data_IF_964432192126
#
_entry.id   IF_964432192126
#
_cell.length_a   1.000
_cell.length_b   1.000
_cell.length_c   1.000
_cell.angle_alpha   90.00
_cell.angle_beta   90.00
_cell.angle_gamma   90.00
#
_symmetry.space_group_name_H-M   'P 1'
#
loop_
_entity.id
_entity.type
_entity.pdbx_description
1 polymer ?
#
# COMPACT_ATOMS: atom_id res chain seq x y z
N UNK A 1 5.79 4.37 32.45
CA UNK A 1 6.62 3.24 32.26
C UNK A 1 5.62 2.16 31.94
N UNK A 2 5.12 1.84 30.63
CA UNK A 2 4.32 0.36 30.74
C UNK A 2 2.81 1.09 29.37
N UNK A 3 2.84 1.35 28.83
CA UNK A 3 1.86 0.97 27.66
C UNK A 3 2.94 0.53 26.76
N UNK A 4 3.72 1.05 26.28
CA UNK A 4 4.85 0.41 24.95
C UNK A 4 5.13 -1.03 25.34
N UNK A 5 5.26 -1.30 26.77
CA UNK A 5 5.90 -3.20 26.84
C UNK A 5 4.92 -4.08 26.37
N UNK A 6 3.69 -3.47 27.08
CA UNK A 6 2.76 -4.95 26.58
C UNK A 6 2.58 -4.77 25.14
N UNK A 7 2.43 -3.75 24.25
CA UNK A 7 2.36 -3.84 22.71
C UNK A 7 3.77 -4.38 22.22
N UNK A 8 4.84 -4.68 22.98
CA UNK A 8 5.90 -4.92 22.17
C UNK A 8 5.74 -6.94 23.03
N UNK A 9 5.58 -6.88 23.58
CA UNK A 9 5.30 -8.38 23.71
C UNK A 9 3.87 -9.50 23.16
N UNK A 10 3.18 -8.27 23.21
CA UNK A 10 2.01 -8.76 22.28
C UNK A 10 2.46 -9.10 20.43
N UNK A 11 3.34 -8.07 19.98
CA UNK A 11 4.04 -8.59 18.62
C UNK A 11 5.10 -9.52 18.87
N UNK A 12 5.87 -9.73 19.95
CA UNK A 12 7.13 -10.61 20.05
C UNK A 12 6.28 -11.93 19.61
N UNK A 13 5.11 -12.25 20.66
CA UNK A 13 4.09 -13.73 20.30
C UNK A 13 3.71 -14.06 18.92
N UNK A 14 2.72 -12.44 18.56
CA UNK A 14 2.33 -12.29 17.03
C UNK A 14 4.10 -12.96 16.16
N UNK A 15 5.34 -12.38 15.95
CA UNK A 15 5.95 -12.40 15.48
C UNK A 15 6.46 -15.10 15.46
N UNK A 16 6.62 -14.92 16.32
CA UNK A 16 6.37 -16.23 16.31
C UNK A 16 5.49 -17.21 15.77
N UNK A 17 4.33 -16.91 15.93
CA UNK A 17 3.12 -17.56 15.36
C UNK A 17 2.95 -17.31 13.80
N UNK A 18 3.34 -16.19 13.60
CA UNK A 18 3.73 -16.06 11.82
C UNK A 18 4.93 -16.73 11.36
N UNK A 19 5.79 -17.16 11.86
CA UNK A 19 7.29 -17.91 11.84
C UNK A 19 6.75 -19.26 11.87
N UNK A 20 5.49 -19.76 12.66
CA UNK A 20 5.59 -21.32 12.86
C UNK A 20 4.60 -21.73 11.44
N UNK A 21 3.57 -20.41 11.46
CA UNK A 21 3.11 -20.51 9.84
C UNK A 21 3.60 -20.33 8.72
N UNK A 22 4.79 -19.76 8.48
CA UNK A 22 5.56 -19.89 7.63
C UNK A 22 6.73 -20.80 7.50
N UNK A 23 6.64 -21.92 8.20
CA UNK A 23 7.10 -23.57 8.31
C UNK A 23 5.86 -24.34 7.86
N UNK A 24 4.67 -24.00 8.03
CA UNK A 24 3.95 -24.96 7.67
C UNK A 24 3.66 -25.41 6.08
N UNK A 25 4.29 -26.38 5.43
CA UNK A 25 4.14 -26.74 3.98
C UNK A 25 1.84 -26.60 3.21
N UNK A 26 1.63 -26.49 4.23
CA UNK A 26 0.05 -26.45 3.84
C UNK A 26 -0.23 -25.00 3.65
N UNK A 27 0.40 -23.61 3.99
CA UNK A 27 0.45 -22.45 3.57
C UNK A 27 0.74 -21.77 2.18
N UNK A 28 1.37 -22.90 2.03
CA UNK A 28 2.35 -22.70 0.68
C UNK A 28 1.32 -23.41 -0.53
N UNK A 29 0.27 -23.92 -0.51
CA UNK A 29 -0.77 -24.35 -1.24
C UNK A 29 -1.64 -23.05 -1.95
N UNK A 30 -1.73 -21.96 -1.24
CA UNK A 30 -2.49 -21.23 -1.56
C UNK A 30 -0.89 -19.85 -1.04
N UNK A 31 -0.75 -19.20 -2.62
CA UNK A 31 0.20 -18.40 -2.36
C UNK A 31 -0.20 -16.99 -2.30
N UNK A 32 -0.97 -16.41 -2.61
CA UNK A 32 -1.94 -15.23 -1.55
C UNK A 32 -1.74 -15.01 0.03
N UNK A 33 -2.07 -16.46 0.11
CA UNK A 33 -1.97 -15.97 1.96
C UNK A 33 -0.91 -16.62 2.16
N UNK A 34 0.07 -17.32 1.63
CA UNK A 34 1.52 -17.14 1.76
C UNK A 34 2.24 -15.54 1.94
N UNK A 35 1.81 -15.11 0.50
CA UNK A 35 2.50 -13.64 1.02
C UNK A 35 1.93 -12.78 1.32
N UNK A 36 1.01 -12.41 1.95
CA UNK A 36 -0.17 -12.04 2.99
C UNK A 36 0.99 -12.12 4.93
N UNK A 37 0.77 -13.88 4.79
CA UNK A 37 1.40 -13.85 6.31
C UNK A 37 3.36 -13.56 5.75
N UNK A 38 3.75 -13.49 4.91
CA UNK A 38 5.16 -13.35 4.69
C UNK A 38 5.34 -11.64 4.85
N UNK A 39 4.74 -10.82 4.16
CA UNK A 39 4.50 -9.35 4.09
C UNK A 39 4.32 -8.86 5.97
N UNK A 40 3.54 -9.93 6.48
CA UNK A 40 3.00 -9.37 8.05
C UNK A 40 4.20 -9.64 8.91
N UNK A 41 4.67 -10.62 8.86
CA UNK A 41 6.04 -11.34 9.22
C UNK A 41 7.26 -10.03 9.07
N UNK A 42 7.60 -9.67 7.66
CA UNK A 42 8.44 -8.85 7.45
C UNK A 42 8.47 -7.22 8.17
N UNK A 43 6.75 -6.90 8.80
CA UNK A 43 6.72 -5.96 9.31
C UNK A 43 6.70 -6.13 10.89
N UNK A 44 6.38 -7.61 11.56
CA UNK A 44 6.78 -7.45 12.92
C UNK A 44 8.18 -7.58 12.77
N UNK A 45 9.02 -8.71 12.53
CA UNK A 45 10.34 -8.46 12.37
C UNK A 45 11.49 -7.77 12.49
N UNK A 46 10.91 -6.25 12.14
CA UNK A 46 11.68 -5.20 12.08
C UNK A 46 11.55 -4.80 13.68
N UNK A 47 10.72 -4.97 14.26
CA UNK A 47 10.31 -4.37 15.80
C UNK A 47 10.42 -5.17 16.73
N UNK A 48 10.81 -6.47 16.34
CA UNK A 48 11.34 -7.39 17.50
C UNK A 48 12.72 -7.43 17.21
N UNK A 49 13.30 -7.35 16.28
CA UNK A 49 15.04 -7.13 15.82
C UNK A 49 15.26 -5.67 16.97
N UNK A 50 14.61 -4.73 17.15
CA UNK A 50 14.73 -3.20 17.61
C UNK A 50 14.79 -3.96 19.05
N UNK A 51 13.71 -4.40 20.06
CA UNK A 51 13.69 -4.66 20.77
C UNK A 51 14.48 -5.99 21.23
N UNK A 52 15.06 -7.07 20.83
CA UNK A 52 16.03 -8.02 20.66
C UNK A 52 17.12 -7.29 20.85
N UNK A 53 17.44 -6.24 20.26
CA UNK A 53 19.03 -5.30 20.22
C UNK A 53 19.03 -4.58 21.68
N UNK A 54 17.97 -4.01 21.96
CA UNK A 54 17.51 -2.89 23.31
C UNK A 54 17.44 -4.01 24.76
N UNK A 55 17.05 -5.13 24.41
CA UNK A 55 17.32 -5.96 25.37
C UNK A 55 18.72 -6.68 25.96
N UNK A 56 19.63 -7.10 24.62
CA UNK A 56 20.56 -7.43 24.61
C UNK A 56 21.67 -6.53 24.88
N UNK A 57 21.38 -5.04 24.80
CA UNK A 57 22.31 -3.15 24.91
C UNK A 57 22.00 -3.24 26.59
N UNK A 58 20.91 -3.66 27.14
CA UNK A 58 20.57 -3.24 28.12
C UNK A 58 21.08 -4.52 29.36
N UNK A 59 21.39 -5.37 28.75
CA UNK A 59 21.80 -6.50 29.48
C UNK A 59 23.60 -6.42 29.67
N UNK A 60 24.01 -6.23 28.75
CA UNK A 60 25.59 -5.27 27.93
C UNK A 60 25.87 -4.27 29.10
N UNK A 61 24.64 -3.38 29.17
CA UNK A 61 24.89 -2.10 29.87
C UNK A 61 25.03 -2.22 31.26
N UNK A 62 23.99 -3.32 31.98
CA UNK A 62 23.96 -3.85 33.63
C UNK A 62 25.27 -4.93 33.72
N UNK A 63 26.08 -5.30 32.78
CA UNK A 63 27.17 -6.05 33.21
C UNK A 63 28.63 -5.05 33.01
N UNK A 64 28.40 -3.62 32.28
CA UNK A 64 29.17 -2.96 31.96
C UNK A 64 29.25 -2.14 33.21
N UNK A 65 28.26 -1.51 34.02
CA UNK A 65 28.12 -0.96 35.52
C UNK A 65 28.61 -2.07 36.38
N UNK A 66 28.60 -2.87 36.62
CA UNK A 66 29.09 -3.36 37.58
C UNK A 66 30.73 -3.83 37.32
N UNK A 67 30.99 -4.26 36.30
CA UNK A 67 32.55 -4.23 35.92
C UNK A 67 33.18 -2.53 36.09
N UNK A 68 32.66 -1.63 35.77
CA UNK A 68 32.79 -0.40 35.96
C UNK A 68 33.28 0.22 37.63
N UNK A 69 32.68 -0.67 38.25
CA UNK A 69 32.69 -0.82 40.32
C UNK A 69 34.46 -1.41 40.52
N UNK A 70 34.67 -2.21 39.72
CA UNK A 70 35.94 -3.01 39.86
C UNK A 70 37.05 -2.31 39.10
N UNK A 71 36.53 -1.93 38.03
CA UNK A 71 37.62 -1.08 36.96
C UNK A 71 37.18 0.06 35.98
N UNK A 72 38.04 1.18 36.52
CA UNK A 72 37.15 2.07 35.94
C UNK A 72 37.41 2.49 34.19
N UNK A 73 37.95 1.20 33.78
CA UNK A 73 38.12 1.34 32.23
C UNK A 73 36.73 0.78 31.20
N UNK A 74 35.87 0.29 32.18
CA UNK A 74 34.68 0.16 31.35
C UNK A 74 33.61 1.29 32.21
N UNK A 75 33.91 2.41 32.50
CA UNK A 75 33.10 3.32 32.46
C UNK A 75 32.51 3.99 30.82
N UNK A 76 33.65 3.84 30.21
CA UNK A 76 33.31 4.77 28.75
C UNK A 76 32.57 3.46 27.98
N UNK A 77 32.53 2.34 28.02
CA UNK A 77 31.36 1.53 27.44
C UNK A 77 30.69 1.28 27.83
N UNK A 78 30.28 1.33 29.20
CA UNK A 78 28.88 2.01 29.59
C UNK A 78 28.31 2.79 28.80
N UNK A 79 29.12 4.43 29.00
CA UNK A 79 28.46 5.12 28.36
C UNK A 79 28.54 5.36 27.11
N UNK A 80 28.62 4.39 26.31
CA UNK A 80 28.92 3.94 24.94
C UNK A 80 27.22 3.16 24.58
N UNK A 81 27.02 2.21 25.10
CA UNK A 81 25.91 1.66 25.53
C UNK A 81 24.85 2.36 26.20
N UNK A 82 24.76 2.94 26.67
CA UNK A 82 23.70 4.26 27.46
C UNK A 82 22.81 5.28 26.21
N UNK A 83 24.31 5.26 25.43
CA UNK A 83 23.80 6.65 23.84
C UNK A 83 22.98 5.13 23.10
N UNK A 84 23.51 3.79 23.17
CA UNK A 84 23.14 2.88 22.06
C UNK A 84 21.57 2.34 23.00
N UNK A 85 21.21 2.51 23.69
CA UNK A 85 19.98 2.07 24.28
C UNK A 85 19.33 3.45 24.03
N UNK A 86 19.22 4.19 24.46
CA UNK A 86 18.94 5.59 24.11
C UNK A 86 18.27 5.62 22.62
N UNK A 87 19.01 5.73 21.71
CA UNK A 87 19.29 5.50 20.44
C UNK A 87 17.96 4.14 19.85
N UNK A 88 17.97 2.72 20.59
CA UNK A 88 17.37 1.63 20.22
C UNK A 88 16.07 2.17 21.09
N UNK A 89 15.51 2.72 22.37
CA UNK A 89 14.44 3.34 22.83
C UNK A 89 13.73 3.87 21.90
N UNK A 90 14.25 4.90 21.43
CA UNK A 90 13.53 6.35 20.22
C UNK A 90 13.12 5.31 18.90
N UNK A 91 13.90 4.54 18.40
CA UNK A 91 13.63 3.89 17.70
C UNK A 91 12.69 2.87 17.32
N UNK A 92 12.56 1.86 18.87
CA UNK A 92 10.98 1.39 19.15
C UNK A 92 9.90 1.77 19.37
N UNK A 93 10.20 3.32 20.12
CA UNK A 93 8.95 3.89 20.37
C UNK A 93 7.89 4.54 18.96
N UNK A 94 8.90 4.85 17.84
CA UNK A 94 8.42 5.26 16.72
C UNK A 94 8.10 4.04 16.02
N UNK A 95 8.84 2.96 16.00
CA UNK A 95 7.99 1.62 15.78
C UNK A 95 6.68 1.26 16.24
N UNK A 96 6.51 1.33 17.21
CA UNK A 96 5.39 1.18 17.90
C UNK A 96 4.05 2.11 17.76
N UNK A 97 4.33 3.24 17.02
CA UNK A 97 3.23 4.56 17.15
C UNK A 97 2.39 3.59 15.88
N UNK A 98 0.98 3.34 16.08
CA UNK A 98 -0.02 2.89 14.74
C UNK A 98 0.02 3.34 13.69
N UNK A 99 0.06 2.75 12.73
CA UNK A 99 0.34 2.92 11.20
C UNK A 99 -0.91 3.26 10.50
N UNK A 100 -1.15 3.90 9.54
CA UNK A 100 -2.63 3.01 8.68
C UNK A 100 -2.26 1.87 8.10
N UNK A 101 -3.37 1.08 8.28
CA UNK A 101 -3.20 -0.43 7.57
C UNK A 101 -2.56 -0.16 5.85
N UNK A 102 -2.83 1.10 5.67
CA UNK A 102 -2.43 0.93 3.95
C UNK A 102 -0.91 1.96 3.45
N UNK A 103 -0.40 2.04 4.72
CA UNK A 103 0.82 2.71 4.75
C UNK A 103 2.02 2.01 4.53
N UNK A 104 1.57 0.62 3.61
CA UNK A 104 2.82 -0.08 3.20
C UNK A 104 2.15 -0.38 1.78
N UNK A 105 1.33 0.24 0.96
CA UNK A 105 0.60 -0.23 -0.08
C UNK A 105 1.30 0.66 -1.43
N UNK A 106 1.49 0.30 -2.84
CA UNK A 106 1.77 0.97 -3.47
C UNK A 106 0.36 1.96 -3.69
N UNK A 107 0.80 3.21 -4.61
CA UNK A 107 -0.30 4.41 -4.99
C UNK A 107 -1.37 4.36 -6.37
N UNK A 108 -2.40 4.69 -6.30
CA UNK A 108 -2.83 5.15 -7.55
C UNK A 108 -3.22 6.86 -7.64
N UNK A 109 -2.21 7.81 -7.84
CA UNK A 109 -2.39 9.42 -8.53
C UNK A 109 -3.38 9.51 -9.25
N UNK A 110 -4.35 9.94 -9.13
CA UNK A 110 -4.80 10.88 -10.08
C UNK A 110 -4.67 12.21 -9.97
N UNK A 111 -3.93 12.87 -11.20
CA UNK A 111 -4.11 14.42 -10.97
C UNK A 111 -5.49 14.99 -11.99
N UNK A 112 -5.82 16.17 -11.65
CA UNK A 112 -7.05 16.84 -12.36
C UNK A 112 -7.16 18.00 -12.51
N UNK A 113 -7.12 18.44 -13.82
CA UNK A 113 -7.55 20.16 -14.14
C UNK A 113 -8.31 20.73 -12.97
N UNK A 114 -8.60 22.24 -12.28
CA UNK A 114 -9.02 22.35 -11.41
C UNK A 114 -9.58 23.87 -12.25
N UNK A 115 -9.55 24.69 -11.72
CA UNK A 115 -9.97 25.94 -11.92
C UNK A 115 -9.30 26.76 -12.54
N UNK A 116 -9.23 27.23 -13.40
CA UNK A 116 -8.34 28.24 -14.53
C UNK A 116 -7.93 27.44 -15.68
N UNK A 117 -8.98 27.04 -16.23
CA UNK A 117 -8.83 26.69 -17.76
C UNK A 117 -7.95 25.82 -18.04
N UNK A 118 -7.55 26.21 -19.14
CA UNK A 118 -6.23 25.30 -19.78
C UNK A 118 -5.25 25.44 -19.13
N UNK A 119 -5.06 26.70 -18.47
CA UNK A 119 -3.59 26.72 -17.34
C UNK A 119 -3.26 25.65 -16.11
N UNK A 120 -5.21 25.30 -15.71
CA UNK A 120 -4.93 24.75 -14.81
C UNK A 120 -4.34 23.00 -15.29
N UNK A 121 -4.66 23.00 -16.75
CA UNK A 121 -4.18 21.70 -17.43
C UNK A 121 -2.98 21.44 -17.49
N UNK A 122 -1.83 22.48 -18.02
CA UNK A 122 -0.52 22.92 -17.88
C UNK A 122 0.06 22.77 -16.29
N UNK A 123 -0.89 23.32 -15.12
CA UNK A 123 -0.44 23.08 -13.68
C UNK A 123 -0.52 21.33 -13.67
N UNK A 124 -1.79 20.60 -13.77
CA UNK A 124 -1.91 19.13 -13.64
C UNK A 124 -0.50 18.42 -14.13
N UNK A 125 0.15 19.28 -15.08
CA UNK A 125 0.97 18.15 -16.05
C UNK A 125 2.17 19.02 -14.85
N UNK A 126 2.46 19.77 -14.59
CA UNK A 126 3.59 19.92 -13.42
C UNK A 126 3.62 19.75 -12.35
N UNK A 127 2.76 19.31 -11.64
CA UNK A 127 2.22 18.32 -11.08
C UNK A 127 2.80 16.95 -10.92
N UNK A 128 2.26 16.12 -11.94
CA UNK A 128 2.45 14.93 -12.55
C UNK A 128 4.12 15.06 -12.70
N UNK A 129 4.59 15.39 -13.62
CA UNK A 129 6.18 15.63 -13.93
C UNK A 129 6.85 15.72 -12.56
N UNK A 130 6.25 16.56 -11.12
CA UNK A 130 7.39 16.63 -10.28
C UNK A 130 7.08 15.16 -9.54
N UNK A 131 5.63 14.31 -9.40
CA UNK A 131 5.80 12.97 -8.90
C UNK A 131 6.35 12.40 -9.70
N UNK A 132 6.36 12.21 -10.75
CA UNK A 132 6.84 11.41 -11.52
C UNK A 132 9.05 11.22 -11.10
N UNK A 133 9.71 12.36 -11.10
CA UNK A 133 10.86 12.41 -11.10
C UNK A 133 11.00 12.27 -9.41
N UNK A 134 9.87 12.44 -8.62
CA UNK A 134 9.77 12.22 -7.01
C UNK A 134 10.17 10.09 -7.31
N UNK A 135 9.11 9.94 -7.97
CA UNK A 135 9.11 8.22 -7.29
C UNK A 135 10.45 7.82 -8.48
N UNK A 136 10.53 8.29 -9.53
CA UNK A 136 12.17 8.04 -10.17
C UNK A 136 13.30 8.20 -9.10
N UNK A 137 13.62 8.79 -9.02
CA UNK A 137 14.93 9.43 -7.37
C UNK A 137 14.63 8.42 -6.44
N UNK A 138 12.99 7.67 -5.97
CA UNK A 138 13.05 7.05 -5.17
C UNK A 138 13.14 5.14 -5.46
N UNK A 139 13.29 5.25 -6.77
CA UNK A 139 13.58 4.04 -7.70
C UNK A 139 12.25 3.35 -7.94
N UNK A 140 11.19 4.09 -7.97
CA UNK A 140 10.08 3.66 -7.90
C UNK A 140 9.78 3.38 -9.68
N UNK A 141 8.72 2.77 -9.56
CA UNK A 141 8.27 1.80 -11.17
C UNK A 141 6.71 2.84 -11.31
N UNK A 142 7.05 3.66 -12.46
CA UNK A 142 5.52 4.38 -12.53
C UNK A 142 4.61 3.85 -13.77
N UNK A 143 3.41 3.54 -13.68
CA UNK A 143 2.44 3.28 -15.01
C UNK A 143 1.76 4.12 -15.33
N UNK A 144 1.30 4.98 -16.51
CA UNK A 144 -0.02 5.53 -16.56
C UNK A 144 -1.19 4.92 -17.07
N UNK A 145 -2.57 4.91 -16.40
CA UNK A 145 -3.71 3.57 -16.04
C UNK A 145 -4.43 4.38 -17.18
N UNK A 146 -4.75 5.94 -17.13
CA UNK A 146 -5.67 6.72 -17.80
C UNK A 146 -5.39 7.97 -17.84
N UNK A 147 -5.40 8.27 -19.75
CA UNK A 147 -4.91 9.91 -20.05
C UNK A 147 -5.81 10.51 -20.77
N UNK A 148 -6.26 11.93 -19.58
CA UNK A 148 -7.19 12.58 -20.81
C UNK A 148 -6.76 14.10 -21.09
N UNK A 149 -5.32 14.32 -21.78
CA UNK A 149 -5.50 15.90 -22.57
C UNK A 149 -5.93 16.74 -22.67
N UNK A 150 -5.56 17.99 -22.63
CA UNK A 150 -5.99 19.17 -23.01
C UNK A 150 -5.52 19.69 -24.39
N UNK A 151 -6.35 20.22 -24.86
CA UNK A 151 -6.17 20.85 -26.34
C UNK A 151 -4.95 21.66 -26.58
N UNK A 152 -4.88 22.90 -25.43
CA UNK A 152 -3.50 23.61 -25.77
C UNK A 152 -1.84 22.70 -24.62
N UNK A 153 -1.81 21.10 -24.32
CA UNK A 153 -1.26 20.18 -23.98
C UNK A 153 -1.82 20.56 -22.71
N UNK A 154 -1.31 19.66 -21.48
CA UNK A 154 -0.99 19.18 -20.37
C UNK A 154 -2.27 18.39 -20.30
N UNK A 155 -2.71 18.32 -18.81
CA UNK A 155 -4.00 16.96 -19.03
C UNK A 155 -5.37 17.58 -18.10
N UNK A 156 -6.22 17.10 -18.60
CA UNK A 156 -7.52 17.62 -17.93
C UNK A 156 -7.65 16.23 -16.38
N UNK A 157 -6.83 14.74 -16.49
CA UNK A 157 -7.11 13.75 -15.94
C UNK A 157 -5.78 13.35 -16.16
N UNK A 158 -5.33 12.74 -15.37
CA UNK A 158 -4.31 11.71 -15.69
C UNK A 158 -4.31 10.70 -14.40
N UNK A 159 -4.01 9.57 -14.50
CA UNK A 159 -4.03 8.59 -13.43
C UNK A 159 -2.79 7.37 -13.30
N UNK A 160 -2.43 7.60 -12.24
CA UNK A 160 -0.50 6.80 -12.40
C UNK A 160 -0.49 5.96 -11.12
N UNK A 161 0.20 5.01 -11.36
CA UNK A 161 0.12 3.88 -10.80
C UNK A 161 1.66 3.88 -10.15
N UNK A 162 1.89 4.12 -9.12
CA UNK A 162 3.29 3.85 -8.41
C UNK A 162 3.46 2.91 -7.82
N UNK A 163 4.71 2.22 -8.12
CA UNK A 163 4.70 0.94 -7.41
C UNK A 163 6.06 0.95 -7.15
N UNK A 164 6.39 0.54 -5.91
CA UNK A 164 7.93 -0.53 -5.02
C UNK A 164 8.41 -0.71 -5.74
N UNK A 165 9.83 -1.22 -6.08
CA UNK A 165 10.23 -1.80 -7.02
C UNK A 165 11.21 -2.58 -6.16
N UNK A 166 11.54 -2.30 -4.61
CA UNK A 166 11.88 -3.39 -3.89
C UNK A 166 10.80 -3.56 -2.61
N UNK A 167 10.77 -3.93 -1.94
CA UNK A 167 10.65 -4.73 -0.07
C UNK A 167 10.97 -3.09 0.34
N UNK A 168 9.69 -2.38 0.44
CA UNK A 168 10.10 -0.96 0.80
C UNK A 168 10.34 -0.67 2.39
N UNK A 169 11.06 0.08 2.70
CA UNK A 169 11.58 -0.18 4.66
C UNK A 169 10.01 0.43 5.00
N UNK A 170 9.94 0.30 6.93
CA UNK A 170 8.35 0.96 7.26
C UNK A 170 8.28 2.29 6.77
N UNK A 171 7.52 2.48 6.40
CA UNK A 171 7.05 3.80 6.01
C UNK A 171 7.50 4.48 4.67
N UNK A 172 8.43 3.43 3.93
CA UNK A 172 8.97 4.08 2.56
C UNK A 172 7.91 3.63 1.54
N UNK A 173 6.96 2.73 1.73
CA UNK A 173 6.08 2.61 0.41
C UNK A 173 5.48 3.92 0.24
N UNK A 174 5.42 3.74 -1.26
CA UNK A 174 4.56 4.99 -2.20
C UNK A 174 3.28 5.53 -1.25
N UNK A 175 2.45 5.19 -1.16
CA UNK A 175 1.37 5.21 -0.39
C UNK A 175 1.63 5.90 1.15
N UNK A 176 2.43 6.07 1.88
CA UNK A 176 2.92 6.10 3.37
C UNK A 176 3.71 7.51 3.09
N UNK A 177 3.86 8.04 2.14
CA UNK A 177 4.93 9.20 1.62
C UNK A 177 3.93 9.97 0.45
N UNK A 178 3.43 9.89 -0.21
CA UNK A 178 2.28 10.63 -0.87
C UNK A 178 1.22 10.80 -0.12
N UNK A 179 0.25 10.15 0.43
CA UNK A 179 -1.05 10.22 1.46
C UNK A 179 -0.81 11.69 1.57
N UNK A 180 -0.16 12.72 2.09
CA UNK A 180 -0.18 13.72 2.51
C UNK A 180 -0.17 14.85 1.03
N UNK A 181 -0.29 14.57 0.41
CA UNK A 181 -0.33 15.10 -1.06
C UNK A 181 -1.90 15.13 -1.90
N UNK A 182 -2.47 14.29 -1.22
CA UNK A 182 -3.89 14.26 -1.80
C UNK A 182 -4.62 15.84 -0.94
N UNK A 183 -5.46 16.58 -2.34
CA UNK A 183 -6.07 18.20 -1.84
C UNK A 183 -6.02 19.00 -2.99
N UNK A 184 -6.50 20.14 -2.87
CA UNK A 184 -6.04 21.18 -3.67
C UNK A 184 -4.44 21.80 -4.04
N UNK A 185 -3.93 21.71 -4.88
CA UNK A 185 -2.73 22.60 -5.11
C UNK A 185 -2.87 23.92 -5.93
N UNK A 186 -2.46 25.00 -5.44
CA UNK A 186 -2.80 26.64 -5.99
C UNK A 186 -1.57 26.93 -6.96
N UNK A 187 -1.82 27.57 -7.82
CA UNK A 187 -0.75 28.05 -8.60
C UNK A 187 -1.04 29.69 -8.75
N UNK A 188 0.06 30.48 -8.81
CA UNK A 188 -0.38 31.55 -9.37
C UNK A 188 1.26 32.25 -10.24
N UNK A 189 0.91 32.68 -11.43
CA UNK A 189 1.75 32.85 -12.53
C UNK A 189 0.98 33.63 -13.42
N UNK A 190 1.92 34.07 -13.95
CA UNK A 190 1.50 34.68 -15.99
C UNK A 190 0.99 33.19 -16.79
N UNK A 191 0.02 32.88 -17.14
CA UNK A 191 -0.11 31.89 -17.60
C UNK A 191 0.45 32.24 -19.43
N UNK A 192 0.42 30.66 -20.01
CA UNK A 192 1.25 30.87 -21.16
C UNK A 192 0.08 31.36 -22.21
N UNK A 193 -1.23 31.31 -21.63
CA UNK A 193 -1.94 31.74 -22.48
C UNK A 193 -2.76 33.28 -22.19
N UNK A 194 -1.73 34.10 -21.60
CA UNK A 194 -1.84 35.23 -20.91
C UNK A 194 -1.48 36.51 -21.96
N UNK A 195 -1.59 37.64 -22.67
CA UNK A 195 -0.83 38.30 -23.55
C UNK A 195 -0.24 39.69 -22.73
N UNK A 196 -0.78 40.09 -21.71
CA UNK A 196 -0.81 41.59 -21.25
C UNK A 196 -0.06 40.88 -19.92
N UNK A 197 0.58 40.14 -19.11
CA UNK A 197 1.31 39.50 -18.39
C UNK A 197 0.71 40.07 -17.13
N UNK A 198 -0.49 39.33 -16.81
CA UNK A 198 -1.12 39.55 -15.88
C UNK A 198 -1.09 38.34 -14.80
N UNK A 199 -0.93 38.07 -14.17
CA UNK A 199 -0.69 37.43 -12.75
C UNK A 199 -1.83 36.13 -12.32
N UNK A 200 -2.79 35.08 -12.88
CA UNK A 200 -3.47 34.56 -13.01
C UNK A 200 -3.44 33.45 -11.54
N UNK A 201 -4.56 32.92 -11.02
CA UNK A 201 -4.62 31.83 -9.51
C UNK A 201 -5.09 31.07 -10.29
N UNK A 202 -4.71 29.62 -10.56
CA UNK A 202 -5.06 28.34 -10.92
C UNK A 202 -5.24 27.67 -9.80
N UNK A 203 -6.11 26.21 -9.67
CA UNK A 203 -5.56 25.30 -8.99
C UNK A 203 -5.84 23.69 -9.86
N UNK A 204 -5.11 22.29 -9.15
CA UNK A 204 -5.33 21.43 -9.79
C UNK A 204 -5.74 20.44 -8.57
N UNK A 205 -6.39 19.32 -8.59
CA UNK A 205 -6.94 18.24 -7.71
C UNK A 205 -5.62 17.36 -7.77
N UNK A 206 -5.35 16.45 -6.60
CA UNK A 206 -4.58 15.60 -6.75
C UNK A 206 -4.93 14.53 -5.83
N UNK A 207 -5.55 13.09 -6.02
CA UNK A 207 -6.13 12.75 -5.56
C UNK A 207 -5.31 11.01 -5.29
N UNK A 208 -5.25 10.66 -3.94
CA UNK A 208 -4.21 9.36 -3.32
C UNK A 208 -5.05 8.70 -3.09
N UNK A 209 -5.21 7.52 -3.43
CA UNK A 209 -5.62 6.13 -3.15
C UNK A 209 -4.56 5.15 -2.77
N UNK A 210 -4.73 4.46 -1.87
CA UNK A 210 -4.00 3.07 -2.31
C UNK A 210 -4.31 2.24 -3.21
N UNK A 211 -2.89 1.60 -3.27
CA UNK A 211 -3.77 0.11 -4.64
C UNK A 211 -4.17 -0.82 -3.77
N UNK A 212 -5.62 -1.08 -4.36
CA UNK A 212 -6.15 -2.30 -3.66
C UNK A 212 -5.54 -3.47 -3.64
N UNK A 213 -5.56 -4.57 -2.74
CA UNK A 213 -5.43 -5.77 -3.29
C UNK A 213 -6.20 -6.59 -4.18
N UNK A 214 -5.42 -7.36 -5.33
CA UNK A 214 -6.34 -8.30 -5.75
C UNK A 214 -7.46 -9.21 -4.57
N UNK A 215 -8.65 -8.45 -4.81
CA UNK A 215 -9.70 -9.78 -3.94
C UNK A 215 -9.72 -11.21 -5.36
N UNK A 216 -9.51 -12.15 -4.21
CA UNK A 216 -9.80 -13.49 -5.05
C UNK A 216 -10.95 -13.77 -4.28
N UNK A 217 -11.69 -13.11 -5.79
CA UNK A 217 -13.35 -14.06 -5.67
C UNK A 217 -13.70 -16.01 -5.68
N UNK A 218 -13.97 -15.85 -4.57
CA UNK A 218 -14.09 -17.40 -4.59
C UNK A 218 -15.32 -17.79 -4.51
N UNK A 219 -16.23 -18.36 -5.78
CA UNK A 219 -17.42 -18.23 -6.12
C UNK A 219 -17.93 -19.89 -5.05
N UNK A 220 -18.44 -20.01 -4.33
CA UNK A 220 -18.95 -21.10 -3.57
C UNK A 220 -19.62 -22.01 -4.21
N UNK A 221 -19.48 -23.37 -4.91
CA UNK A 221 -20.48 -24.02 -5.44
C UNK A 221 -22.27 -23.89 -4.95
N UNK A 222 -21.96 -23.80 -3.46
CA UNK A 222 -23.60 -24.38 -2.29
C UNK A 222 -24.14 -22.59 -2.51
N UNK A 223 -23.64 -21.25 -3.07
CA UNK A 223 -24.06 -20.09 -3.34
C UNK A 223 -24.76 -20.10 -4.86
N UNK A 224 -24.49 -21.22 -5.29
CA UNK A 224 -25.24 -20.92 -7.07
C UNK A 224 -25.94 -21.84 -7.39
N UNK A 225 -27.34 -21.47 -7.62
CA UNK A 225 -28.26 -22.53 -8.29
C UNK A 225 -27.98 -22.20 -9.72
N UNK A 226 -28.04 -23.43 -10.27
CA UNK A 226 -27.57 -24.13 -11.79
C UNK A 226 -28.88 -24.32 -11.92
N UNK A 227 -29.66 -23.68 -13.09
CA UNK A 227 -30.60 -23.78 -13.95
C UNK A 227 -30.85 -24.07 -15.05
N UNK A 228 -30.63 -25.82 -15.72
CA UNK A 228 -30.69 -26.11 -16.99
C UNK A 228 -32.09 -26.17 -17.84
N UNK A 229 -32.07 -25.44 -18.84
CA UNK A 229 -33.06 -25.42 -19.81
C UNK A 229 -32.55 -25.71 -21.37
N UNK A 230 -34.00 -25.73 -21.90
CA UNK A 230 -33.87 -25.35 -22.91
C UNK A 230 -33.70 -24.04 -24.10
N UNK A 231 -32.32 -23.99 -24.91
CA UNK A 231 -32.21 -23.06 -25.65
C UNK A 231 -33.24 -22.10 -26.30
N UNK A 232 -33.56 -20.99 -26.50
CA UNK A 232 -34.95 -20.37 -27.60
C UNK A 232 -33.84 -19.56 -28.48
N UNK A 233 -34.06 -20.41 -29.69
CA UNK A 233 -33.62 -19.79 -31.15
C UNK A 233 -33.98 -20.14 -32.48
N UNK A 234 -34.15 -19.21 -33.64
CA UNK A 234 -34.01 -20.50 -34.74
C UNK A 234 -33.19 -21.38 -34.96
N UNK A 235 -33.04 -22.62 -33.92
CA UNK A 235 -32.39 -24.18 -34.06
C UNK A 235 -33.35 -25.68 -34.74
N UNK A 236 -32.75 -26.32 -35.42
CA UNK A 236 -33.45 -27.04 -35.73
C UNK A 236 -34.02 -28.10 -34.67
N UNK A 237 -34.69 -29.70 -34.95
CA UNK A 237 -35.28 -30.22 -33.97
C UNK A 237 -34.28 -30.70 -32.59
N UNK A 238 -32.99 -30.02 -32.68
CA UNK A 238 -31.77 -30.58 -31.42
C UNK A 238 -32.02 -29.13 -30.73
N UNK A 239 -32.87 -28.15 -30.74
CA UNK A 239 -33.20 -27.42 -29.81
C UNK A 239 -34.52 -27.51 -29.08
N UNK A 240 -35.18 -28.13 -29.56
CA UNK A 240 -36.66 -28.68 -29.09
C UNK A 240 -36.48 -29.81 -27.98
N UNK A 241 -35.15 -30.66 -28.25
CA UNK A 241 -35.17 -31.66 -27.64
C UNK A 241 -34.42 -31.86 -26.66
N UNK A 242 -32.92 -30.57 -26.36
CA UNK A 242 -31.52 -30.94 -25.57
C UNK A 242 -31.75 -29.58 -25.22
N UNK A 243 -31.41 -29.98 -23.33
CA UNK A 243 -31.49 -28.94 -22.55
C UNK A 243 -30.12 -28.45 -22.62
N UNK A 244 -29.60 -27.11 -23.34
CA UNK A 244 -28.14 -26.55 -23.79
C UNK A 244 -28.30 -25.46 -23.17
N UNK A 245 -29.35 -24.62 -22.45
CA UNK A 245 -28.79 -23.59 -21.92
C UNK A 245 -28.74 -23.24 -20.56
N UNK A 246 -28.37 -22.70 -20.23
CA UNK A 246 -27.74 -22.83 -18.35
C UNK A 246 -27.54 -21.47 -18.02
N UNK A 247 -28.60 -21.23 -16.97
CA UNK A 247 -28.51 -20.05 -16.24
C UNK A 247 -28.21 -20.35 -14.93
N UNK A 248 -27.27 -19.35 -14.58
CA UNK A 248 -26.69 -19.14 -13.37
C UNK A 248 -26.99 -18.07 -12.22
N UNK A 249 -27.94 -18.57 -10.92
CA UNK A 249 -28.12 -17.23 -10.06
C UNK A 249 -27.18 -17.89 -9.01
N UNK A 250 -26.00 -16.56 -8.72
CA UNK A 250 -25.64 -16.45 -7.10
C UNK A 250 -26.76 -16.11 -6.20
N UNK A 251 -26.71 -16.73 -5.37
CA UNK A 251 -28.20 -16.48 -4.48
C UNK A 251 -27.96 -15.41 -3.28
N UNK A 252 -26.68 -15.18 -2.87
CA UNK A 252 -26.29 -14.28 -1.94
C UNK A 252 -26.69 -12.49 -2.88
N UNK A 253 -25.86 -12.59 -3.83
CA UNK A 253 -26.68 -11.25 -4.65
C UNK A 253 -27.62 -10.71 -5.80
N UNK A 254 -28.57 -12.26 -5.69
CA UNK A 254 -29.41 -12.04 -6.95
C UNK A 254 -28.83 -12.10 -7.99
N UNK A 255 -27.77 -12.37 -8.35
CA UNK A 255 -27.12 -11.87 -9.93
C UNK A 255 -27.55 -13.19 -10.60
N UNK A 256 -27.97 -13.06 -11.82
CA UNK A 256 -27.96 -14.06 -12.84
C UNK A 256 -27.65 -13.59 -14.17
N UNK A 257 -26.72 -14.74 -14.28
CA UNK A 257 -26.50 -14.94 -15.75
C UNK A 257 -27.05 -16.16 -16.66
N UNK A 258 -26.92 -15.69 -17.54
CA UNK A 258 -27.49 -16.78 -18.74
C UNK A 258 -26.68 -16.78 -20.00
N UNK A 259 -26.15 -18.33 -20.22
CA UNK A 259 -25.33 -18.19 -21.42
C UNK A 259 -26.12 -19.62 -22.29
N UNK A 260 -26.37 -19.32 -23.49
CA UNK A 260 -27.29 -20.30 -24.88
C UNK A 260 -26.11 -20.85 -25.58
N UNK A 261 -25.11 -20.11 -25.73
CA UNK A 261 -24.17 -20.47 -26.93
C UNK A 261 -23.12 -21.27 -26.21
N UNK A 262 -22.29 -21.62 -26.94
CA UNK A 262 -20.91 -22.57 -27.03
C UNK A 262 -19.80 -21.32 -26.87
#
# INVERSE_FOLDING_TARGET
>A
MFEGVEAVESLVAEHAELERQLGDPALHTNQARARQIAQRYARVDEVVRTYREMQRTSDDLAAAHQLADEDSGFRAEAEMLERRQTRLAERLRGQLVPRDPSDDKDVILEVKAGEGGEESALFAADLLRMYLRFAERRGWRTEMLDVTESDLGGYKSVTVAVKATRSAGRGEAPYALLKYEGGVHRVQRVPVTESQGRIHTSAAGVLVMPEADPVDVVIDDADLRIDVFRSSGPGGQSVNTTDSAVRITHLPSGLVVSCQNE
#
